data_IF_624562705926
#
_entry.id   IF_624562705926
#
_cell.length_a   1.000
_cell.length_b   1.000
_cell.length_c   1.000
_cell.angle_alpha   90.00
_cell.angle_beta   90.00
_cell.angle_gamma   90.00
#
_symmetry.space_group_name_H-M   'P 1'
#
loop_
_entity.id
_entity.type
_entity.pdbx_description
1 polymer ?
#
# COMPACT_ATOMS: atom_id res chain seq x y z
N UNK A 1 7.86 -27.80 7.07
CA UNK A 1 8.92 -27.04 7.62
C UNK A 1 8.43 -25.40 7.25
N UNK A 2 8.23 -24.70 8.30
CA UNK A 2 8.42 -23.00 8.09
C UNK A 2 9.09 -22.24 6.95
N UNK A 3 9.23 -22.14 6.06
CA UNK A 3 10.14 -21.45 5.04
C UNK A 3 10.90 -20.12 6.02
N UNK A 4 11.90 -20.21 5.67
CA UNK A 4 12.79 -19.16 6.65
C UNK A 4 12.13 -17.58 5.24
N UNK A 5 11.73 -16.47 6.34
CA UNK A 5 11.58 -15.37 5.51
C UNK A 5 12.60 -14.87 4.44
N UNK A 6 12.83 -15.27 3.25
CA UNK A 6 13.30 -14.29 2.46
C UNK A 6 13.52 -12.74 2.30
N UNK A 7 14.05 -12.19 2.82
CA UNK A 7 14.55 -10.48 2.48
C UNK A 7 15.11 -10.46 1.22
N UNK A 8 14.14 -9.44 0.59
CA UNK A 8 14.88 -9.26 -1.00
C UNK A 8 15.23 -7.23 -0.97
N UNK A 9 16.22 -7.23 -0.72
CA UNK A 9 16.67 -5.95 -0.68
C UNK A 9 16.28 -5.32 -1.66
N UNK A 10 15.62 -4.12 -1.44
CA UNK A 10 14.75 -3.19 -2.46
C UNK A 10 15.65 -1.76 -2.58
N UNK A 11 15.83 -1.57 -3.38
CA UNK A 11 16.87 -0.30 -4.26
C UNK A 11 16.07 0.38 -4.50
N UNK A 12 15.87 1.64 -4.51
CA UNK A 12 14.80 3.07 -5.11
C UNK A 12 15.02 2.68 -6.39
N UNK A 13 13.97 2.92 -7.44
CA UNK A 13 14.10 2.84 -8.91
C UNK A 13 13.00 3.54 -9.19
N UNK A 14 13.24 4.73 -10.15
CA UNK A 14 12.77 6.04 -10.96
C UNK A 14 11.76 5.02 -11.73
N UNK A 15 12.77 4.26 -12.38
CA UNK A 15 12.11 3.68 -13.96
C UNK A 15 11.57 2.23 -13.50
N UNK A 16 11.65 1.54 -12.70
CA UNK A 16 10.69 0.49 -12.46
C UNK A 16 9.59 1.01 -11.80
N UNK A 17 9.56 2.20 -11.02
CA UNK A 17 8.24 2.60 -10.48
C UNK A 17 7.40 3.62 -11.21
N UNK A 18 7.79 4.06 -12.37
CA UNK A 18 7.40 4.44 -14.28
C UNK A 18 6.44 3.38 -14.52
N UNK A 19 6.76 2.22 -14.69
CA UNK A 19 6.38 0.77 -15.27
C UNK A 19 5.52 0.73 -14.69
N UNK A 20 5.20 0.34 -13.01
CA UNK A 20 4.16 0.08 -12.15
C UNK A 20 3.09 1.46 -12.55
N UNK A 21 3.63 2.69 -12.90
CA UNK A 21 2.67 3.56 -12.59
C UNK A 21 2.02 3.37 -13.79
N UNK A 22 2.11 3.23 -14.89
CA UNK A 22 2.01 3.23 -16.24
C UNK A 22 1.07 1.74 -16.54
N UNK A 23 1.62 0.36 -15.66
CA UNK A 23 0.36 -0.74 -15.83
C UNK A 23 -0.99 -0.15 -14.32
N UNK A 24 -0.88 0.71 -13.57
CA UNK A 24 -1.77 0.95 -12.80
C UNK A 24 -3.04 2.13 -13.82
N UNK A 25 -2.27 2.91 -14.86
CA UNK A 25 -3.30 3.83 -15.33
C UNK A 25 -3.62 2.94 -16.60
N UNK A 26 -2.96 2.08 -16.77
CA UNK A 26 -3.35 1.46 -18.26
C UNK A 26 -4.46 0.23 -17.33
N UNK A 27 -4.83 0.33 -16.07
CA UNK A 27 -5.65 -0.60 -15.63
C UNK A 27 -5.29 -2.22 -15.52
N UNK A 28 -4.18 -2.29 -15.46
CA UNK A 28 -3.79 -4.15 -15.61
C UNK A 28 -3.08 -4.18 -14.23
N UNK A 29 -3.25 -3.14 -13.26
CA UNK A 29 -2.69 -3.34 -11.65
C UNK A 29 -3.83 -2.52 -11.31
N UNK A 30 -4.61 -3.18 -10.39
CA UNK A 30 -5.08 -2.47 -9.78
C UNK A 30 -4.93 -2.37 -8.13
N UNK A 31 -4.93 -1.13 -7.50
CA UNK A 31 -4.52 -0.93 -6.20
C UNK A 31 -6.15 -0.78 -5.31
N UNK A 32 -6.71 -2.08 -4.81
CA UNK A 32 -7.81 -2.04 -4.09
C UNK A 32 -7.94 -1.20 -2.61
N UNK A 33 -8.82 0.04 -2.96
CA UNK A 33 -8.56 0.98 -1.21
C UNK A 33 -9.68 0.25 -0.94
N UNK A 34 -8.93 0.32 0.81
CA UNK A 34 -10.87 -0.30 1.21
C UNK A 34 -10.80 0.97 1.91
N UNK A 35 -10.47 1.85 2.46
CA UNK A 35 -10.87 3.20 3.12
C UNK A 35 -9.93 4.55 2.81
N UNK A 36 -10.62 5.68 3.32
CA UNK A 36 -10.28 6.74 3.02
C UNK A 36 -10.45 7.07 4.47
N UNK A 37 -9.33 7.91 4.93
CA UNK A 37 -9.54 8.48 6.57
C UNK A 37 -8.67 10.15 6.52
N UNK A 38 -9.17 10.77 7.16
CA UNK A 38 -8.66 12.03 7.53
C UNK A 38 -7.24 11.35 8.27
N UNK A 39 -5.99 12.34 8.13
CA UNK A 39 -4.48 12.18 8.59
C UNK A 39 -4.68 12.35 9.92
N UNK A 40 -5.64 12.90 10.56
CA UNK A 40 -6.08 13.24 12.17
C UNK A 40 -6.35 11.55 12.73
N UNK A 41 -6.76 10.83 11.77
CA UNK A 41 -6.86 9.41 12.47
C UNK A 41 -5.95 8.62 12.12
N UNK A 42 -4.74 9.05 11.76
CA UNK A 42 -3.56 8.39 11.31
C UNK A 42 -3.58 7.03 12.23
N UNK A 43 -3.37 7.01 13.75
CA UNK A 43 -3.29 6.53 14.76
C UNK A 43 -4.34 4.85 14.68
N UNK A 44 -5.66 5.62 14.15
CA UNK A 44 -6.48 4.33 14.26
C UNK A 44 -6.29 3.57 12.30
N UNK A 45 -6.21 4.30 11.34
CA UNK A 45 -5.73 3.69 10.45
C UNK A 45 -4.07 2.68 10.47
N UNK A 46 -3.27 3.08 11.70
CA UNK A 46 -2.04 1.94 12.08
C UNK A 46 -3.11 0.57 12.95
N UNK A 47 -3.60 1.26 14.07
CA UNK A 47 -4.13 -0.18 14.23
C UNK A 47 -4.81 -0.99 13.60
N UNK A 48 -5.41 -0.47 12.97
CA UNK A 48 -6.59 -1.33 12.00
C UNK A 48 -5.39 -2.53 10.51
N UNK A 49 -4.23 -1.54 10.86
CA UNK A 49 -3.17 -2.17 9.88
C UNK A 49 -2.65 -3.62 10.44
N UNK A 50 -2.28 -3.12 11.74
CA UNK A 50 -1.49 -3.66 12.84
C UNK A 50 -2.65 -5.25 13.08
N UNK A 51 -3.99 -5.01 13.03
CA UNK A 51 -4.86 -6.30 12.86
C UNK A 51 -4.56 -6.79 11.89
N UNK A 52 -4.26 -7.10 11.02
CA UNK A 52 -4.38 -7.81 9.63
C UNK A 52 -5.91 -7.79 8.92
N UNK A 53 -6.38 -8.53 8.17
CA UNK A 53 -7.60 -9.17 7.73
C UNK A 53 -8.05 -8.62 6.33
N UNK A 54 -7.38 -7.04 6.14
CA UNK A 54 -7.65 -6.29 5.22
C UNK A 54 -7.97 -6.46 3.95
N UNK A 55 -8.96 -6.19 2.79
CA UNK A 55 -8.52 -6.47 1.43
C UNK A 55 -7.98 -5.34 0.62
N UNK A 56 -7.09 -4.21 1.03
CA UNK A 56 -6.94 -3.03 0.80
C UNK A 56 -5.88 -2.63 1.62
N UNK A 57 -5.66 -1.39 0.84
CA UNK A 57 -4.62 -0.08 1.53
C UNK A 57 -5.81 0.59 1.90
N UNK A 58 -5.44 1.16 3.03
CA UNK A 58 -6.21 2.48 4.34
C UNK A 58 -5.16 3.61 3.34
N UNK A 59 -5.94 4.47 3.09
CA UNK A 59 -5.14 5.90 2.54
C UNK A 59 -5.50 7.48 3.57
N UNK A 60 -4.80 7.85 3.72
CA UNK A 60 -4.45 9.04 5.01
C UNK A 60 -5.18 9.99 3.72
N UNK A 61 -5.78 10.91 4.17
CA UNK A 61 -6.33 12.42 3.58
C UNK A 61 -5.45 13.46 4.35
N UNK A 62 -5.09 14.48 3.63
CA UNK A 62 -4.85 15.56 3.77
C UNK A 62 -5.57 16.71 3.97
N UNK A 63 -6.55 17.52 4.61
CA UNK A 63 -7.42 18.94 3.98
C UNK A 63 -6.28 19.12 2.83
N UNK A 64 -7.25 19.58 2.21
CA UNK A 64 -6.89 20.50 0.75
C UNK A 64 -5.81 21.20 1.27
#
# INVERSE_FOLDING_TARGET
MPAEPQFHAVVPDAKDLGRVLAAIAAKRLNIPVDRRLPLEQAGEAQALADVGQRRGKTILLTAP
#
